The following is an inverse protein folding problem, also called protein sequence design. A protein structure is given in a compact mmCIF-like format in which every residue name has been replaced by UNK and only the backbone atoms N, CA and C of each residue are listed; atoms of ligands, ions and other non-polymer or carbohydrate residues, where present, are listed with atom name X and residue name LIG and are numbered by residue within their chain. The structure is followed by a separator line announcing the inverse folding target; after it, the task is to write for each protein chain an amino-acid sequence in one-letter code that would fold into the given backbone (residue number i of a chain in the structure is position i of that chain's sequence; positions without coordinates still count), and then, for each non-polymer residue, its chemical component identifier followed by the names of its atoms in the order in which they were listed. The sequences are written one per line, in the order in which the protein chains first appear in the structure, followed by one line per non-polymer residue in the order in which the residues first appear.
data_IF_401980282207
#
_entry.id   IF_401980282207
#
_cell.length_a   1.000
_cell.length_b   1.000
_cell.length_c   1.000
_cell.angle_alpha   90.00
_cell.angle_beta   90.00
_cell.angle_gamma   90.00
#
_symmetry.space_group_name_H-M   'P 1'
#
loop_
_entity.id
_entity.type
_entity.pdbx_description
1 polymer ?
#
# COMPACT_ATOMS: atom_id res chain seq x y z
N UNK A 1 -8.00 -21.59 -5.80
CA UNK A 1 -8.51 -20.24 -5.61
C UNK A 1 -7.92 -18.96 -6.44
N UNK A 2 -6.78 -19.35 -6.76
CA UNK A 2 -5.85 -18.56 -8.08
C UNK A 2 -5.95 -19.12 -9.30
N UNK A 3 -6.36 -20.30 -9.56
CA UNK A 3 -6.31 -20.83 -11.36
C UNK A 3 -7.10 -19.87 -11.89
N UNK A 4 -8.33 -19.75 -11.15
CA UNK A 4 -9.98 -19.08 -12.07
C UNK A 4 -9.47 -17.59 -11.65
N UNK A 5 -8.51 -16.91 -11.99
CA UNK A 5 -8.40 -15.71 -11.98
C UNK A 5 -8.15 -14.91 -13.68
N UNK A 6 -8.52 -14.60 -13.93
CA UNK A 6 -7.74 -13.77 -15.01
C UNK A 6 -6.40 -13.00 -14.91
N UNK A 7 -5.46 -13.60 -14.81
CA UNK A 7 -4.12 -12.48 -14.33
C UNK A 7 -3.51 -11.47 -15.34
N UNK A 8 -4.39 -10.30 -15.42
CA UNK A 8 -4.50 -9.73 -16.52
C UNK A 8 -3.60 -7.94 -16.04
N UNK A 9 -2.86 -7.06 -16.87
CA UNK A 9 -2.88 -6.12 -16.42
C UNK A 9 -3.82 -5.15 -17.17
N UNK A 10 -4.38 -4.29 -16.62
CA UNK A 10 -5.70 -3.22 -16.94
C UNK A 10 -5.04 -2.36 -18.23
N UNK A 11 -3.87 -1.97 -18.12
CA UNK A 11 -3.45 -0.85 -18.49
C UNK A 11 -2.50 -1.40 -19.56
N UNK A 12 -1.85 -2.37 -19.45
CA UNK A 12 -0.66 -3.16 -20.27
C UNK A 12 -0.78 -4.36 -20.83
N UNK A 13 0.21 -4.94 -21.54
CA UNK A 13 0.28 -6.01 -22.01
C UNK A 13 1.37 -6.63 -21.68
N UNK A 14 1.61 -8.03 -20.96
CA UNK A 14 2.17 -8.74 -20.35
C UNK A 14 3.41 -8.78 -21.51
N UNK A 15 3.07 -8.80 -22.79
CA UNK A 15 4.19 -9.21 -23.76
C UNK A 15 4.91 -8.14 -24.66
N UNK A 16 4.84 -6.22 -23.94
CA UNK A 16 4.96 -5.65 -24.25
C UNK A 16 5.86 -5.12 -22.99
N UNK A 17 6.07 -5.96 -21.68
CA UNK A 17 7.42 -5.68 -20.94
C UNK A 17 8.65 -5.87 -20.89
N UNK A 18 9.62 -5.01 -20.73
CA UNK A 18 11.09 -4.90 -21.09
C UNK A 18 11.28 -6.53 -19.79
N UNK A 19 13.07 -7.21 -20.03
CA UNK A 19 12.93 -7.94 -18.97
C UNK A 19 13.57 -7.08 -17.36
N UNK A 20 13.62 -5.65 -17.49
CA UNK A 20 13.16 -4.96 -16.16
C UNK A 20 11.75 -4.84 -15.67
N UNK A 21 10.85 -4.78 -16.42
CA UNK A 21 9.09 -4.63 -15.67
C UNK A 21 8.54 -5.71 -15.54
N UNK A 22 9.15 -6.95 -15.47
CA UNK A 22 8.23 -8.17 -15.17
C UNK A 22 9.11 -8.84 -13.79
N UNK A 23 10.33 -8.23 -13.13
CA UNK A 23 10.91 -8.91 -11.87
C UNK A 23 10.24 -7.25 -10.95
N UNK A 24 9.68 -6.30 -11.36
CA UNK A 24 9.35 -4.94 -10.91
C UNK A 24 8.04 -5.82 -10.64
N UNK A 25 6.96 -6.02 -11.09
CA UNK A 25 5.69 -6.44 -11.06
C UNK A 25 5.77 -7.90 -9.76
N UNK A 26 6.87 -8.77 -9.71
CA UNK A 26 6.81 -9.96 -8.68
C UNK A 26 7.53 -9.19 -7.64
N UNK A 27 8.29 -8.45 -7.65
CA UNK A 27 9.16 -7.71 -6.30
C UNK A 27 7.60 -6.56 -5.24
N UNK A 28 7.06 -6.21 -6.66
CA UNK A 28 5.97 -5.02 -5.84
C UNK A 28 4.86 -5.98 -5.18
N UNK A 29 4.08 -7.07 -5.60
CA UNK A 29 3.63 -8.29 -5.05
C UNK A 29 4.11 -8.81 -3.46
N UNK A 30 5.96 -8.79 -3.85
CA UNK A 30 6.03 -9.48 -2.70
C UNK A 30 6.30 -8.34 -1.69
N UNK A 31 6.69 -6.70 -1.48
CA UNK A 31 6.71 -6.38 -0.95
C UNK A 31 5.06 -5.83 0.02
N UNK A 32 4.27 -5.90 -1.04
CA UNK A 32 2.90 -6.01 -0.25
C UNK A 32 2.61 -6.92 0.03
N UNK A 33 2.42 -7.94 -0.12
CA UNK A 33 2.48 -8.77 0.89
C UNK A 33 2.92 -9.21 2.69
N UNK A 34 4.44 -9.06 2.51
CA UNK A 34 5.46 -8.60 3.27
C UNK A 34 4.91 -7.64 4.29
N UNK A 35 4.66 -6.18 3.72
CA UNK A 35 3.87 -5.31 4.76
C UNK A 35 2.66 -5.40 4.70
N UNK A 36 1.46 -6.34 4.34
CA UNK A 36 0.03 -6.63 4.21
C UNK A 36 -0.70 -5.91 5.44
N UNK A 37 -0.27 -5.93 7.16
CA UNK A 37 -0.87 -5.63 8.05
C UNK A 37 -0.42 -3.78 7.32
N UNK A 38 0.69 -3.39 7.39
CA UNK A 38 0.86 -1.99 7.55
C UNK A 38 0.06 -1.22 6.12
N UNK A 39 -0.84 -2.04 4.98
CA UNK A 39 -0.89 -1.68 3.69
C UNK A 39 -2.70 -1.33 4.32
N UNK A 40 -3.13 -2.61 5.14
CA UNK A 40 -4.35 -2.69 5.77
C UNK A 40 -4.55 -1.55 6.68
N UNK A 41 -3.63 -1.31 7.47
CA UNK A 41 -3.75 -0.41 8.97
C UNK A 41 -4.04 0.73 8.32
N UNK A 42 -3.31 1.50 7.08
CA UNK A 42 -3.50 2.35 6.04
C UNK A 42 -4.45 2.57 5.21
N UNK A 43 -4.96 1.88 4.72
CA UNK A 43 -6.41 1.40 4.35
C UNK A 43 -7.79 1.27 5.17
N UNK A 44 -7.93 0.65 6.28
CA UNK A 44 -9.23 0.51 7.01
C UNK A 44 -8.61 1.30 8.26
N UNK A 45 -9.78 1.62 8.96
CA UNK A 45 -9.91 2.47 9.93
C UNK A 45 -10.48 1.16 10.98
N UNK A 46 -9.49 1.20 11.96
CA UNK A 46 -10.59 0.70 13.31
C UNK A 46 -9.57 1.95 14.14
N UNK A 47 -10.40 3.28 14.10
CA UNK A 47 -9.60 4.03 15.12
C UNK A 47 -9.92 3.54 16.64
N UNK A 48 -8.45 4.04 17.16
CA UNK A 48 -8.55 4.29 18.60
C UNK A 48 -8.37 5.73 18.71
N UNK A 49 -9.47 7.09 19.15
CA UNK A 49 -9.05 7.83 20.01
C UNK A 49 -7.73 7.88 20.66
N UNK A 50 -6.93 8.47 20.23
CA UNK A 50 -5.35 8.87 20.78
C UNK A 50 -5.92 9.26 22.11
N UNK A 51 -6.19 8.40 23.59
CA UNK A 51 -6.52 8.97 24.60
C UNK A 51 -5.29 9.63 24.94
N UNK A 52 -5.22 9.86 26.80
CA UNK A 52 -4.06 9.78 27.71
C UNK A 52 -2.56 9.46 27.15
N UNK A 53 -1.79 9.87 27.30
CA UNK A 53 -0.16 9.94 26.29
C UNK A 53 -0.03 8.31 26.77
N UNK A 54 -0.46 7.61 27.87
CA UNK A 54 -0.38 6.47 28.60
C UNK A 54 -1.40 4.96 28.56
N UNK A 55 -2.50 5.72 27.58
CA UNK A 55 -3.25 4.55 27.24
C UNK A 55 -3.07 3.79 26.20
N UNK A 56 -4.04 2.64 26.21
CA UNK A 56 -3.76 1.58 25.30
C UNK A 56 -3.90 2.01 24.29
N UNK A 57 -5.21 2.75 23.84
CA UNK A 57 -5.09 3.20 22.48
C UNK A 57 -3.79 4.29 21.76
N UNK A 58 -3.56 5.42 23.05
CA UNK A 58 -2.05 6.14 22.28
C UNK A 58 -1.30 5.23 21.85
N UNK A 59 -0.89 4.02 22.76
CA UNK A 59 0.08 3.12 22.18
C UNK A 59 0.16 2.65 20.94
N UNK A 60 -0.81 2.14 20.27
CA UNK A 60 -1.57 1.15 19.39
C UNK A 60 -1.49 2.23 18.34
N UNK A 61 -1.72 3.62 18.61
CA UNK A 61 -1.70 4.51 17.38
C UNK A 61 -0.55 4.67 17.02
N UNK A 62 0.68 5.18 18.03
CA UNK A 62 1.81 5.27 17.68
C UNK A 62 2.76 4.48 16.67
N UNK A 63 2.69 3.16 17.50
CA UNK A 63 3.25 1.66 16.80
C UNK A 63 2.21 1.66 15.47
N UNK A 64 1.39 2.00 15.09
CA UNK A 64 0.79 2.11 13.78
C UNK A 64 1.23 3.02 12.80
N UNK A 65 1.49 4.30 12.97
CA UNK A 65 1.68 5.34 12.81
C UNK A 65 3.09 5.00 12.73
N UNK A 66 4.27 4.60 13.55
CA UNK A 66 5.76 3.96 13.41
C UNK A 66 6.06 3.24 12.23
N UNK A 67 4.93 2.18 12.47
CA UNK A 67 5.13 1.39 11.03
C UNK A 67 4.94 1.91 9.90
N UNK A 68 3.56 2.41 9.48
CA UNK A 68 3.11 3.19 8.10
C UNK A 68 4.19 4.20 7.63
N UNK A 69 4.99 5.10 8.66
CA UNK A 69 6.35 5.59 8.13
C UNK A 69 7.54 4.88 7.73
N UNK A 70 7.83 4.04 8.26
CA UNK A 70 8.74 2.99 8.02
C UNK A 70 8.53 2.15 6.39
N UNK A 71 6.86 1.42 6.27
CA UNK A 71 6.41 1.11 4.79
C UNK A 71 6.49 2.35 4.18
N UNK A 72 6.18 3.11 4.08
CA UNK A 72 6.09 4.62 3.25
C UNK A 72 7.52 4.90 2.93
N UNK A 73 8.44 4.89 3.21
CA UNK A 73 9.56 5.73 3.25
C UNK A 73 10.33 4.24 2.01
N UNK A 74 10.09 3.05 3.00
CA UNK A 74 10.76 1.47 1.66
C UNK A 74 10.41 1.48 0.24
N UNK A 75 8.58 1.63 0.50
CA UNK A 75 8.01 1.73 -0.60
C UNK A 75 8.70 2.99 -1.70
N UNK A 76 8.94 4.07 -1.33
CA UNK A 76 9.37 5.30 -1.92
C UNK A 76 10.52 4.99 -2.49
N UNK A 77 11.55 4.31 -1.53
CA UNK A 77 12.63 3.97 -1.82
C UNK A 77 12.53 2.75 -3.11
N UNK A 78 12.28 1.95 -2.91
CA UNK A 78 11.57 0.77 -3.67
C UNK A 78 11.42 1.31 -5.09
N UNK A 79 10.18 2.38 -5.02
CA UNK A 79 9.68 3.08 -6.43
C UNK A 79 10.54 4.26 -7.48
N UNK A 80 11.52 4.60 -6.55
CA UNK A 80 13.05 5.18 -6.65
C UNK A 80 13.76 4.36 -7.59
N UNK A 81 13.87 3.41 -7.15
CA UNK A 81 15.00 2.57 -7.59
C UNK A 81 14.52 1.97 -9.08
N UNK A 82 12.91 1.01 -9.37
CA UNK A 82 12.95 0.73 -10.31
C UNK A 82 12.70 1.91 -11.74
N UNK A 83 12.50 3.23 -11.18
CA UNK A 83 12.32 4.35 -12.08
C UNK A 83 13.46 4.66 -12.60
N UNK A 84 14.80 3.96 -11.88
CA UNK A 84 16.08 4.43 -12.41
C UNK A 84 16.52 3.34 -12.78
N UNK A 85 15.78 2.15 -12.81
CA UNK A 85 16.21 0.90 -14.04
C UNK A 85 15.59 0.75 -15.29
N UNK A 86 14.62 1.47 -15.43
CA UNK A 86 13.77 1.85 -16.50
C UNK A 86 12.62 1.36 -16.78
N UNK A 87 11.78 1.06 -15.67
CA UNK A 87 10.61 0.91 -15.63
C UNK A 87 9.73 2.10 -15.94
N UNK A 88 8.45 1.92 -16.48
CA UNK A 88 7.91 3.25 -17.20
C UNK A 88 7.20 3.82 -16.25
N UNK A 89 6.95 4.73 -15.91
CA UNK A 89 5.58 5.50 -14.97
C UNK A 89 4.42 4.96 -14.83
N UNK A 90 3.67 4.77 -16.25
CA UNK A 90 2.65 4.06 -16.00
C UNK A 90 2.31 2.54 -16.09
N UNK A 91 3.59 1.97 -15.58
CA UNK A 91 3.18 0.00 -14.80
C UNK A 91 2.91 0.78 -13.39
N UNK A 92 3.46 1.68 -12.41
CA UNK A 92 3.01 2.23 -11.21
C UNK A 92 1.59 2.33 -10.95
N UNK A 93 0.88 2.59 -12.20
CA UNK A 93 -0.66 2.83 -12.25
C UNK A 93 -1.18 1.75 -12.41
N UNK A 94 -0.81 0.48 -12.35
CA UNK A 94 -1.44 -0.48 -13.20
C UNK A 94 -2.22 -0.68 -11.80
N UNK A 95 -4.17 -1.65 -12.04
CA UNK A 95 -4.72 -1.50 -10.59
C UNK A 95 -4.22 -2.79 -10.00
N UNK A 96 -3.43 -4.00 -10.45
CA UNK A 96 -2.90 -4.79 -9.42
C UNK A 96 -1.40 -3.97 -8.37
N UNK A 97 -0.88 -2.50 -8.94
CA UNK A 97 0.35 -2.22 -8.22
C UNK A 97 -0.78 -1.06 -7.22
N UNK A 98 -0.31 -1.56 -6.35
CA UNK A 98 -0.65 -0.88 -4.94
C UNK A 98 0.01 0.32 -4.74
N UNK A 99 0.25 1.55 -4.72
CA UNK A 99 1.12 2.50 -4.05
C UNK A 99 0.11 2.83 -3.20
N UNK A 100 1.62 2.54 -2.23
CA UNK A 100 1.38 2.67 -0.49
C UNK A 100 1.12 4.42 0.02
N UNK A 101 -0.47 4.09 0.32
CA UNK A 101 -0.87 5.89 1.05
C UNK A 101 -0.12 6.91 1.68
N UNK A 102 0.69 8.25 0.99
CA UNK A 102 1.09 8.70 1.81
C UNK A 102 0.55 9.67 2.66
N UNK A 103 -0.75 9.23 3.07
CA UNK A 103 -1.67 10.00 3.77
C UNK A 103 -2.59 8.35 4.11
N UNK A 104 -3.08 8.49 5.26
CA UNK A 104 -4.29 7.49 6.02
C UNK A 104 -5.43 7.86 5.05
N UNK A 105 -6.27 7.11 4.59
CA UNK A 105 -8.04 7.02 3.85
C UNK A 105 -8.37 7.19 5.00
N UNK A 106 -9.11 8.61 5.77
CA UNK A 106 -10.25 8.54 6.68
C UNK A 106 -11.34 8.61 5.86
N UNK A 107 -11.83 7.24 5.64
CA UNK A 107 -13.23 7.50 5.37
C UNK A 107 -14.44 7.70 6.02
N UNK A 108 -15.11 8.28 6.20
CA UNK A 108 -15.90 9.32 6.85
C UNK A 108 -16.81 8.55 7.99
N UNK A 109 -16.56 9.27 9.19
CA UNK A 109 -17.29 9.26 10.45
C UNK A 109 -18.81 9.75 10.10
N UNK A 110 -20.11 8.84 10.49
CA UNK A 110 -20.96 9.56 10.16
C UNK A 110 -21.25 9.56 11.58
N UNK A 111 -21.65 11.04 12.07
CA UNK A 111 -22.02 10.67 13.80
C UNK A 111 -23.22 10.20 13.88
N UNK A 112 -23.01 9.04 15.27
CA UNK A 112 -24.39 8.25 15.18
C UNK A 112 -25.56 9.00 16.05
N UNK A 113 -25.59 10.23 16.56
CA UNK A 113 -25.98 11.34 16.90
C UNK A 113 -27.06 11.99 16.10
N UNK A 114 -26.52 11.68 14.32
CA UNK A 114 -27.28 11.90 13.49
C UNK A 114 -28.05 11.32 12.82
N UNK A 115 -28.47 9.88 13.41
CA UNK A 115 -29.94 9.56 13.44
C UNK A 115 -31.06 9.21 14.20
#
# INVERSE_FOLDING_TARGET
MYDDRVKQLYFHRLEDLSAAEAPFLDEMVDFMNGNSCAFWNALLWIMFLPGDADSLAYKIHTRHRRAQESVSKRAATLAKRHKRNGVRESLFHESGVWKYPAKVCHRILEDPSAL
#
